data_IF_059078436220
#
_entry.id   IF_059078436220
#
_cell.length_a   1.000
_cell.length_b   1.000
_cell.length_c   1.000
_cell.angle_alpha   90.00
_cell.angle_beta   90.00
_cell.angle_gamma   90.00
#
_symmetry.space_group_name_H-M   'P 1'
#
loop_
_entity.id
_entity.type
_entity.pdbx_description
1 polymer ?
#
# COMPACT_ATOMS: atom_id res chain seq x y z
N UNK A 1 -19.16 12.91 28.97
CA UNK A 1 -18.28 11.95 28.22
C UNK A 1 -17.39 12.76 27.23
N UNK A 2 -16.47 13.12 27.53
CA UNK A 2 -15.81 13.25 26.16
C UNK A 2 -15.36 11.96 25.64
N UNK A 3 -15.74 12.17 23.96
CA UNK A 3 -15.64 11.08 23.04
C UNK A 3 -13.89 10.17 22.78
N UNK A 4 -13.51 9.24 23.36
CA UNK A 4 -12.42 9.56 23.19
C UNK A 4 -12.03 9.66 21.80
N UNK A 5 -11.32 10.53 21.14
CA UNK A 5 -10.94 11.39 20.43
C UNK A 5 -9.23 10.73 19.81
N UNK A 6 -9.84 9.03 19.66
CA UNK A 6 -8.67 8.82 18.95
C UNK A 6 -8.04 9.32 17.27
N UNK A 7 -7.07 10.35 17.61
CA UNK A 7 -6.60 11.10 16.98
C UNK A 7 -6.12 10.22 15.64
N UNK A 8 -5.25 9.60 15.88
CA UNK A 8 -4.70 7.88 14.52
C UNK A 8 -5.45 6.79 15.07
N UNK A 9 -6.02 6.31 13.98
CA UNK A 9 -6.72 4.96 14.62
C UNK A 9 -5.73 3.91 14.86
N UNK A 10 -5.24 2.82 15.43
CA UNK A 10 -4.35 2.04 16.17
C UNK A 10 -4.77 0.43 15.38
N UNK A 11 -3.66 0.03 15.07
CA UNK A 11 -3.84 -1.37 15.21
C UNK A 11 -4.92 -2.22 16.30
N UNK A 12 -5.01 -3.92 16.37
CA UNK A 12 -5.07 -4.50 17.26
C UNK A 12 -3.94 -5.33 17.51
N UNK A 13 -3.98 -5.45 18.44
CA UNK A 13 -2.67 -6.49 19.37
C UNK A 13 -2.11 -7.25 18.45
N UNK A 14 -0.53 -7.91 17.70
CA UNK A 14 -0.35 -8.35 17.10
C UNK A 14 -0.51 -9.99 17.04
N UNK A 15 -0.10 -10.64 16.38
CA UNK A 15 -0.26 -12.12 16.33
C UNK A 15 0.95 -12.40 17.90
N UNK A 16 1.17 -13.64 18.23
CA UNK A 16 1.74 -14.13 19.38
C UNK A 16 3.51 -14.32 17.61
N UNK A 17 2.78 -14.63 16.86
CA UNK A 17 3.69 -15.38 15.90
C UNK A 17 3.79 -14.51 14.73
N UNK A 18 4.73 -13.60 14.30
CA UNK A 18 5.00 -13.08 13.18
C UNK A 18 5.82 -13.04 12.14
N UNK A 19 4.96 -13.56 10.67
CA UNK A 19 5.35 -13.59 9.75
C UNK A 19 6.33 -11.87 9.28
N UNK A 20 7.91 -12.29 8.87
CA UNK A 20 8.42 -11.02 8.57
C UNK A 20 9.59 -11.17 7.76
N UNK A 21 9.54 -10.13 6.90
CA UNK A 21 10.68 -10.43 5.39
C UNK A 21 11.01 -9.01 5.62
N UNK A 22 12.62 -9.47 4.71
CA UNK A 22 13.15 -7.87 4.70
C UNK A 22 13.29 -7.62 2.96
N UNK A 23 12.83 -6.11 3.01
CA UNK A 23 12.79 -5.69 1.99
C UNK A 23 13.72 -5.14 0.97
N UNK A 24 15.13 -5.12 1.48
CA UNK A 24 16.54 -5.30 1.21
C UNK A 24 16.89 -6.25 0.45
N UNK A 25 16.65 -7.50 0.75
CA UNK A 25 16.38 -8.91 -0.13
C UNK A 25 15.70 -9.04 -1.71
N UNK A 26 15.40 -7.99 -2.11
CA UNK A 26 14.32 -7.57 -3.32
C UNK A 26 15.60 -7.22 -4.21
N UNK A 27 16.37 -8.22 -4.81
CA UNK A 27 17.19 -7.61 -5.76
C UNK A 27 16.96 -7.16 -7.37
N UNK A 28 15.60 -7.70 -7.74
CA UNK A 28 14.76 -6.89 -9.06
C UNK A 28 13.42 -6.36 -8.95
N UNK A 29 13.38 -5.66 -9.41
CA UNK A 29 12.11 -4.62 -9.93
C UNK A 29 11.50 -4.39 -7.98
N UNK A 30 12.64 -3.84 -7.57
CA UNK A 30 12.19 -3.75 -5.99
C UNK A 30 11.34 -2.06 -5.95
N UNK A 31 11.36 -1.70 -6.55
CA UNK A 31 10.32 -0.72 -6.04
C UNK A 31 8.53 -0.94 -6.51
N UNK A 32 8.15 -1.65 -7.24
CA UNK A 32 6.77 -1.93 -7.53
C UNK A 32 6.69 -3.31 -6.70
N UNK A 33 7.45 -4.20 -6.39
CA UNK A 33 7.05 -5.20 -5.56
C UNK A 33 7.22 -4.30 -4.00
N UNK A 34 7.48 -3.77 -3.76
CA UNK A 34 7.61 -3.09 -2.16
C UNK A 34 6.19 -2.08 -1.85
N UNK A 35 6.15 -1.93 -3.15
CA UNK A 35 4.80 -1.11 -3.29
C UNK A 35 3.44 -2.20 -3.22
N UNK A 36 3.55 -3.03 -3.71
CA UNK A 36 2.69 -4.30 -3.51
C UNK A 36 2.56 -4.72 -2.10
N UNK A 37 3.61 -5.56 -1.75
CA UNK A 37 4.26 -5.97 -0.64
C UNK A 37 3.71 -4.91 0.78
N UNK A 38 4.00 -3.81 0.40
CA UNK A 38 3.58 -2.66 1.57
C UNK A 38 1.93 -2.89 2.17
N UNK A 39 1.87 -2.44 0.81
CA UNK A 39 -0.12 -2.98 0.56
C UNK A 39 -0.33 -3.58 1.30
N UNK A 40 0.02 -4.85 0.94
CA UNK A 40 -0.32 -6.19 1.33
C UNK A 40 -0.51 -6.18 2.78
N UNK A 41 0.56 -6.05 3.43
CA UNK A 41 1.26 -5.76 5.23
C UNK A 41 -0.32 -4.72 5.54
N UNK A 42 -0.82 -4.42 4.93
CA UNK A 42 -1.77 -3.29 5.55
C UNK A 42 -3.04 -3.96 5.58
N UNK A 43 -3.41 -4.80 4.42
CA UNK A 43 -4.38 -5.69 4.20
C UNK A 43 -4.55 -6.59 5.18
N UNK A 44 -3.35 -7.45 5.67
CA UNK A 44 -3.39 -8.72 6.01
C UNK A 44 -3.27 -7.85 7.95
N UNK A 45 -3.38 -6.93 8.08
CA UNK A 45 -2.65 -6.52 9.51
C UNK A 45 -3.97 -5.63 10.09
N UNK A 46 -5.03 -5.56 8.95
CA UNK A 46 -6.30 -4.58 9.50
C UNK A 46 -6.94 -5.50 10.26
N UNK A 47 -7.15 -7.15 10.24
CA UNK A 47 -7.96 -7.58 10.67
C UNK A 47 -7.29 -8.58 12.03
N UNK A 48 -6.27 -8.45 11.65
CA UNK A 48 -5.09 -9.82 12.85
C UNK A 48 -3.64 -9.03 12.49
N UNK A 49 -2.66 -8.16 12.95
CA UNK A 49 -1.21 -7.79 12.10
C UNK A 49 -1.11 -9.03 12.69
N UNK A 50 0.17 -9.52 11.30
CA UNK A 50 0.43 -10.90 11.27
C UNK A 50 1.34 -11.09 10.46
N UNK A 51 2.21 -9.63 9.45
CA UNK A 51 2.99 -9.81 8.11
C UNK A 51 3.52 -8.34 8.99
N UNK A 52 5.11 -8.51 9.09
CA UNK A 52 5.97 -7.26 9.27
C UNK A 52 6.88 -6.61 8.25
N UNK A 53 6.83 -6.32 7.59
CA UNK A 53 7.92 -5.85 6.71
C UNK A 53 9.00 -4.99 6.85
N UNK A 54 10.16 -5.38 7.15
CA UNK A 54 11.67 -4.45 7.32
C UNK A 54 12.11 -3.76 5.91
N UNK A 55 11.83 -2.36 5.81
CA UNK A 55 12.45 -1.66 5.27
C UNK A 55 13.61 -0.96 5.40
N UNK A 56 13.54 -0.74 6.87
CA UNK A 56 14.96 -0.49 7.09
C UNK A 56 15.23 -1.17 8.31
N UNK A 57 16.59 -0.46 9.07
CA UNK A 57 17.37 -1.33 10.46
C UNK A 57 16.61 -0.30 11.44
N UNK A 58 15.49 0.21 11.43
CA UNK A 58 15.02 0.65 12.20
C UNK A 58 13.63 -0.05 12.64
N UNK A 59 12.89 -0.64 11.46
CA UNK A 59 12.32 -1.49 11.72
C UNK A 59 12.97 -2.74 12.70
N UNK A 60 13.50 -3.15 12.16
CA UNK A 60 14.39 -4.03 13.05
C UNK A 60 14.60 -3.94 14.63
N UNK A 61 15.11 -2.98 14.93
CA UNK A 61 15.36 -2.90 16.20
C UNK A 61 13.68 -2.48 17.05
N UNK A 62 12.69 -1.91 16.05
CA UNK A 62 11.40 -2.12 16.68
C UNK A 62 10.53 -3.10 16.43
N UNK A 63 10.93 -4.43 15.61
CA UNK A 63 10.37 -5.66 15.48
C UNK A 63 10.98 -6.91 16.83
N UNK A 64 12.66 -6.08 17.51
CA UNK A 64 13.59 -6.98 18.95
C UNK A 64 12.68 -6.27 19.60
N UNK A 65 12.20 -5.00 19.44
CA UNK A 65 11.50 -4.29 20.64
C UNK A 65 9.80 -4.68 21.56
N UNK A 66 9.41 -5.32 19.96
CA UNK A 66 7.98 -5.66 20.19
C UNK A 66 7.80 -7.20 21.03
N UNK A 67 9.46 -7.70 20.56
CA UNK A 67 9.64 -9.28 21.14
C UNK A 67 9.99 -9.16 22.88
N UNK A 68 10.69 -8.30 23.06
CA UNK A 68 11.00 -7.69 24.58
C UNK A 68 10.23 -7.15 25.42
N UNK A 69 9.24 -6.48 24.76
CA UNK A 69 7.61 -6.44 25.36
C UNK A 69 7.42 -7.24 25.63
N UNK A 70 7.25 -8.54 24.80
CA UNK A 70 6.46 -9.89 25.05
C UNK A 70 5.19 -9.51 24.09
N UNK A 71 5.42 -8.31 23.46
CA UNK A 71 3.89 -8.68 22.47
C UNK A 71 3.91 -9.88 21.88
N UNK A 72 5.13 -10.39 20.77
CA UNK A 72 5.51 -11.28 20.06
C UNK A 72 6.46 -12.49 20.71
N UNK A 73 5.90 -13.79 20.72
CA UNK A 73 6.43 -14.81 21.13
C UNK A 73 7.85 -15.27 19.89
N UNK A 74 7.31 -14.94 18.81
CA UNK A 74 7.94 -15.63 17.37
C UNK A 74 8.21 -14.35 16.59
N UNK A 75 9.43 -14.80 15.31
CA UNK A 75 9.23 -14.24 14.15
C UNK A 75 9.68 -15.10 13.24
N UNK A 76 9.19 -15.63 12.16
CA UNK A 76 9.35 -16.29 11.15
C UNK A 76 9.61 -15.09 10.08
N UNK A 77 10.91 -15.72 9.62
CA UNK A 77 11.09 -14.86 8.54
C UNK A 77 11.07 -15.79 7.18
N UNK A 78 10.31 -14.92 6.22
CA UNK A 78 10.13 -15.89 4.66
C UNK A 78 10.56 -14.73 3.73
N UNK A 79 10.42 -14.99 2.51
CA UNK A 79 11.29 -14.55 1.56
C UNK A 79 9.75 -14.46 0.51
N UNK A 80 9.71 -13.35 -0.63
CA UNK A 80 8.72 -13.06 -1.25
C UNK A 80 7.77 -13.74 -2.17
N UNK A 81 7.89 -14.89 -1.91
CA UNK A 81 6.55 -16.20 -2.83
C UNK A 81 6.26 -16.92 -1.72
N UNK A 82 7.07 -16.91 -0.51
CA UNK A 82 6.33 -17.60 0.60
C UNK A 82 5.49 -16.67 1.25
N UNK A 83 5.63 -15.00 1.56
CA UNK A 83 4.55 -13.97 1.86
C UNK A 83 3.21 -14.67 0.81
N UNK A 84 3.82 -14.24 -0.54
CA UNK A 84 2.63 -14.34 -1.23
C UNK A 84 1.88 -15.48 -1.51
N UNK A 85 2.19 -16.79 -1.12
CA UNK A 85 1.26 -18.08 -1.19
C UNK A 85 0.68 -18.28 0.37
N UNK A 86 1.49 -17.33 1.32
CA UNK A 86 0.55 -17.15 2.47
C UNK A 86 -0.58 -16.12 3.02
N UNK A 87 -0.34 -15.13 2.24
CA UNK A 87 -0.85 -14.05 2.27
C UNK A 87 -2.33 -13.48 1.26
N UNK A 88 -1.64 -14.01 -0.14
CA UNK A 88 -2.19 -13.01 -1.06
C UNK A 88 -4.05 -14.24 -1.62
N UNK A 89 -3.60 -15.02 -0.73
CA UNK A 89 -5.22 -16.14 -0.78
C UNK A 89 -6.19 -14.48 -0.12
N UNK A 90 -5.84 -14.02 0.84
CA UNK A 90 -6.84 -13.01 1.44
C UNK A 90 -7.18 -12.08 0.84
N UNK A 91 -6.31 -11.34 -0.06
CA UNK A 91 -6.98 -10.44 -1.46
C UNK A 91 -7.89 -10.31 -2.37
N UNK A 92 -9.14 -9.93 -1.91
CA UNK A 92 -9.97 -10.10 -3.25
C UNK A 92 -10.41 -9.63 -4.37
N UNK A 93 -9.27 -8.60 -4.54
CA UNK A 93 -9.12 -7.64 -5.71
C UNK A 93 -8.21 -6.89 -6.05
N UNK A 94 -8.12 -6.54 -6.82
CA UNK A 94 -6.64 -5.91 -7.63
C UNK A 94 -6.75 -4.50 -8.02
N UNK A 95 -6.16 -3.47 -7.89
CA UNK A 95 -5.73 -1.86 -8.33
C UNK A 95 -4.45 -1.78 -9.40
N UNK A 96 -4.85 -2.21 -10.61
CA UNK A 96 -3.74 -1.98 -10.89
C UNK A 96 -3.29 -0.48 -11.27
N UNK A 97 -2.54 0.17 -11.20
CA UNK A 97 -1.96 1.63 -11.27
C UNK A 97 -1.34 1.57 -13.12
N UNK A 98 -1.50 3.04 -13.47
CA UNK A 98 -1.45 3.75 -14.79
C UNK A 98 -0.06 4.30 -14.47
N UNK A 99 0.86 3.28 -15.39
CA UNK A 99 2.82 3.91 -14.62
C UNK A 99 2.69 5.55 -16.07
N UNK A 100 1.62 5.83 -16.80
CA UNK A 100 1.62 6.97 -17.17
C UNK A 100 1.45 8.20 -16.43
N UNK A 101 0.05 7.78 -15.31
CA UNK A 101 -0.22 8.90 -14.75
C UNK A 101 0.19 8.88 -12.67
N UNK A 102 1.02 9.08 -12.60
CA UNK A 102 1.76 8.82 -11.42
C UNK A 102 1.10 8.60 -9.87
N UNK A 103 -0.10 9.97 -10.10
CA UNK A 103 -1.71 10.12 -9.15
C UNK A 103 -2.71 8.75 -8.95
N UNK A 104 -2.50 7.69 -10.14
CA UNK A 104 -3.09 6.79 -10.45
C UNK A 104 -2.36 5.41 -9.12
N UNK A 105 -1.63 5.71 -8.60
CA UNK A 105 -0.71 4.96 -7.67
C UNK A 105 -1.39 5.57 -6.52
N UNK A 106 -1.67 6.61 -5.98
CA UNK A 106 -2.48 7.36 -4.41
C UNK A 106 -4.04 6.62 -4.91
N UNK A 107 -4.65 7.11 -6.06
CA UNK A 107 -5.71 6.57 -6.93
C UNK A 107 -6.23 5.23 -6.53
N UNK A 108 -5.21 4.34 -6.82
CA UNK A 108 -5.14 2.98 -6.32
C UNK A 108 -5.13 2.45 -5.32
N UNK A 109 -4.63 3.42 -4.50
CA UNK A 109 -4.14 2.78 -2.57
C UNK A 109 -5.77 3.16 -1.91
N UNK A 110 -6.44 4.53 -2.57
CA UNK A 110 -7.74 4.73 -1.90
C UNK A 110 -8.80 4.26 -2.45
N UNK A 111 -8.63 3.49 -3.52
CA UNK A 111 -9.74 2.48 -3.95
C UNK A 111 -9.42 1.42 -2.77
N UNK A 112 -8.00 0.77 -2.64
CA UNK A 112 -7.63 -0.50 -2.45
C UNK A 112 -8.39 -0.37 -0.50
N UNK A 113 -8.04 0.84 0.10
CA UNK A 113 -8.33 1.13 1.04
C UNK A 113 -9.96 1.12 1.51
N UNK A 114 -10.75 1.60 0.54
CA UNK A 114 -12.68 1.52 0.56
C UNK A 114 -12.35 0.14 0.43
N UNK A 115 -12.47 -0.26 -1.21
CA UNK A 115 -12.82 -1.54 -1.12
C UNK A 115 -12.07 -2.50 -0.95
N UNK A 116 -11.37 -2.54 -0.13
CA UNK A 116 -10.58 -3.76 0.72
C UNK A 116 -9.54 -4.62 -0.71
N UNK A 117 -8.73 -3.98 -1.18
CA UNK A 117 -8.06 -4.67 -2.44
C UNK A 117 -6.50 -4.68 -2.25
N UNK A 118 -5.42 -5.24 -3.15
CA UNK A 118 -4.40 -4.90 -3.10
C UNK A 118 -3.83 -3.99 -4.68
N UNK A 119 -2.81 -3.13 -3.87
CA UNK A 119 -2.23 -2.30 -5.25
C UNK A 119 -1.19 -3.02 -5.90
N UNK A 120 -1.39 -3.24 -7.32
CA UNK A 120 0.11 -3.30 -8.29
C UNK A 120 0.56 -3.18 -9.43
N UNK A 121 2.06 -2.70 -9.69
CA UNK A 121 2.32 -2.10 -11.32
C UNK A 121 1.54 -3.08 -11.82
N UNK A 122 1.42 -3.00 -13.34
CA UNK A 122 1.01 -3.90 -14.26
C UNK A 122 2.01 -4.98 -14.62
N UNK A 123 3.16 -4.84 -13.99
CA UNK A 123 3.98 -6.32 -14.28
C UNK A 123 4.09 -7.25 -13.51
N UNK A 124 3.80 -6.53 -11.86
CA UNK A 124 3.74 -7.18 -10.21
C UNK A 124 2.22 -8.02 -10.91
N UNK A 125 1.23 -7.16 -11.42
CA UNK A 125 0.37 -7.88 -11.51
C UNK A 125 0.26 -8.75 -12.89
N UNK A 126 0.79 -8.84 -13.68
CA UNK A 126 0.93 -9.63 -14.57
C UNK A 126 1.50 -11.02 -14.13
N UNK A 127 2.70 -11.03 -13.40
CA UNK A 127 3.75 -11.89 -13.02
C UNK A 127 2.94 -12.90 -12.23
N UNK A 128 2.06 -12.41 -11.31
CA UNK A 128 1.12 -13.30 -10.11
C UNK A 128 -0.32 -13.75 -10.69
N UNK A 129 -0.78 -13.48 -12.11
CA UNK A 129 -2.07 -14.04 -12.61
C UNK A 129 -3.12 -13.12 -12.01
N UNK A 130 -2.72 -12.22 -10.85
CA UNK A 130 -3.77 -11.80 -10.46
C UNK A 130 -5.45 -10.93 -10.51
N UNK A 131 -6.72 -11.74 -10.33
CA UNK A 131 -7.40 -10.94 -11.08
C UNK A 131 -7.77 -9.70 -10.80
N UNK A 132 -7.88 -8.69 -12.15
CA UNK A 132 -8.11 -7.72 -12.61
C UNK A 132 -9.87 -7.23 -12.65
N UNK A 133 -10.52 -6.54 -12.27
CA UNK A 133 -11.63 -6.50 -11.77
C UNK A 133 -11.89 -5.43 -13.96
N UNK A 134 -11.98 -5.93 -14.60
CA UNK A 134 -11.95 -5.51 -16.14
C UNK A 134 -13.14 -4.26 -16.54
N UNK A 135 -13.82 -3.91 -15.59
CA UNK A 135 -15.22 -3.26 -15.61
C UNK A 135 -14.77 -1.54 -15.09
N UNK A 136 -14.52 -0.16 -15.68
CA UNK A 136 -14.21 0.66 -15.56
C UNK A 136 -15.12 1.22 -14.38
N UNK A 137 -15.98 0.66 -13.59
CA UNK A 137 -17.00 1.20 -13.20
C UNK A 137 -17.42 -0.31 -12.14
N UNK A 138 -16.98 -1.16 -11.99
CA UNK A 138 -17.08 -2.20 -10.97
C UNK A 138 -15.63 -2.62 -10.05
N UNK A 139 -15.53 -0.93 -9.77
CA UNK A 139 -14.17 -1.33 -8.77
C UNK A 139 -14.28 -2.04 -7.36
N UNK A 140 -15.56 -2.63 -7.06
CA UNK A 140 -16.44 -3.70 -6.08
C UNK A 140 -15.28 -4.55 -6.28
N UNK A 141 -15.02 -5.32 -7.53
CA UNK A 141 -14.50 -6.14 -7.93
C UNK A 141 -13.01 -6.04 -8.56
N UNK A 142 -12.23 -4.74 -8.18
CA UNK A 142 -10.50 -4.71 -8.64
C UNK A 142 -11.10 -3.59 -9.73
N UNK A 143 -10.15 -2.78 -10.24
CA UNK A 143 -9.88 -1.86 -11.64
C UNK A 143 -8.23 -1.92 -12.08
N UNK A 144 -8.57 -1.67 -13.40
CA UNK A 144 -7.15 -1.58 -14.10
C UNK A 144 -7.26 0.14 -14.32
N UNK A 145 -6.20 0.74 -13.73
CA UNK A 145 -6.56 2.15 -14.04
C UNK A 145 -5.86 2.93 -15.48
N UNK A 146 -5.31 2.07 -16.07
CA UNK A 146 -4.75 2.33 -17.32
C UNK A 146 -6.17 2.47 -18.23
N UNK A 147 -7.75 1.70 -18.33
CA UNK A 147 -8.34 1.68 -18.83
C UNK A 147 -8.78 3.67 -19.09
N UNK A 148 -8.49 4.33 -17.86
CA UNK A 148 -9.63 5.53 -17.19
C UNK A 148 -8.43 6.32 -18.20
N UNK A 149 -7.88 6.17 -19.01
CA UNK A 149 -7.22 7.16 -20.19
C UNK A 149 -7.01 8.85 -19.81
N UNK A 150 -6.38 8.58 -18.35
CA UNK A 150 -5.74 10.15 -18.13
C UNK A 150 -5.25 10.80 -18.69
N UNK A 151 -4.73 11.96 -18.43
CA UNK A 151 -4.00 12.56 -18.99
C UNK A 151 -3.53 13.25 -18.04
N UNK A 152 -3.64 13.55 -16.98
CA UNK A 152 -3.48 14.29 -16.46
C UNK A 152 -3.73 13.99 -14.49
N UNK A 153 -2.26 13.99 -13.49
CA UNK A 153 -2.74 13.75 -12.25
C UNK A 153 -4.15 14.65 -11.58
N UNK A 154 -4.37 15.69 -11.94
CA UNK A 154 -5.63 15.95 -11.22
C UNK A 154 -6.95 15.57 -12.33
N UNK A 155 -6.77 14.35 -12.94
CA UNK A 155 -8.11 13.76 -13.62
C UNK A 155 -8.03 12.94 -12.49
N UNK A 156 -6.78 11.80 -12.15
CA UNK A 156 -7.30 10.67 -11.34
C UNK A 156 -7.73 11.12 -10.07
N UNK A 157 -7.47 12.37 -9.16
CA UNK A 157 -7.60 12.43 -8.06
C UNK A 157 -9.22 13.04 -8.15
N UNK A 158 -9.59 14.19 -9.10
CA UNK A 158 -10.88 14.44 -9.36
C UNK A 158 -11.85 12.78 -9.36
N UNK A 159 -11.30 11.95 -10.47
CA UNK A 159 -12.29 10.66 -10.24
C UNK A 159 -12.54 10.21 -9.19
N UNK A 160 -11.42 9.74 -8.26
CA UNK A 160 -12.04 9.20 -6.91
C UNK A 160 -12.26 9.78 -6.30
N UNK A 161 -11.81 11.14 -5.90
CA UNK A 161 -12.89 12.09 -4.86
C UNK A 161 -14.19 12.44 -5.25
N UNK A 162 -15.01 12.27 -6.44
CA UNK A 162 -15.86 12.34 -7.05
C UNK A 162 -16.71 11.20 -6.41
N UNK A 163 -16.21 10.06 -6.45
CA UNK A 163 -16.45 8.14 -6.11
C UNK A 163 -16.60 7.88 -4.35
N UNK A 164 -15.60 8.55 -4.35
CA UNK A 164 -15.06 7.85 -2.61
C UNK A 164 -14.94 8.78 -1.54
N UNK A 165 -15.66 9.80 -1.92
CA UNK A 165 -15.91 10.98 -0.90
C UNK A 165 -16.34 10.95 0.62
N UNK A 166 -18.00 10.28 0.19
CA UNK A 166 -18.86 9.87 1.66
C UNK A 166 -17.87 8.73 2.02
N UNK A 167 -17.03 7.83 1.40
CA UNK A 167 -16.68 6.48 2.29
C UNK A 167 -15.08 6.73 2.66
N UNK A 168 -13.92 7.75 2.63
CA UNK A 168 -12.85 8.18 2.77
C UNK A 168 -13.05 8.33 4.51
N UNK A 169 -12.60 8.09 5.22
CA UNK A 169 -12.26 8.65 6.54
C UNK A 169 -11.73 10.21 6.57
N UNK A 170 -12.83 10.77 7.62
CA UNK A 170 -12.34 12.25 7.82
C UNK A 170 -11.50 12.60 8.97
N UNK A 171 -10.91 11.35 9.78
CA UNK A 171 -9.73 11.78 10.86
C UNK A 171 -8.27 12.06 10.35
N UNK A 172 -8.23 11.68 8.90
CA UNK A 172 -6.51 12.28 8.24
C UNK A 172 -6.76 12.37 7.10
N UNK A 173 -5.53 13.22 6.32
CA UNK A 173 -5.53 13.66 4.93
C UNK A 173 -4.12 13.37 5.07
N UNK A 174 -3.61 12.40 4.15
CA UNK A 174 -1.78 12.00 3.79
C UNK A 174 -1.88 12.69 2.51
N UNK A 175 -0.51 14.00 2.67
CA UNK A 175 0.25 14.68 1.54
C UNK A 175 1.06 13.40 0.93
N UNK A 176 1.28 12.28 -0.06
CA UNK A 176 1.89 11.24 -0.56
C UNK A 176 2.37 11.64 -1.77
N UNK A 177 4.09 11.91 -1.71
CA UNK A 177 4.48 11.55 -3.38
C UNK A 177 4.16 10.32 -4.09
N UNK A 178 3.39 9.84 -4.67
CA UNK A 178 2.67 8.52 -5.96
C UNK A 178 4.29 7.65 -5.52
N UNK A 179 5.48 7.94 -5.97
CA UNK A 179 6.55 7.06 -5.52
C UNK A 179 7.43 6.61 -4.23
N UNK A 180 6.31 7.40 -3.13
CA UNK A 180 7.08 7.43 -1.62
C UNK A 180 5.77 5.47 -1.11
N UNK A 181 6.90 5.03 -0.44
CA UNK A 181 6.17 3.43 0.08
C UNK A 181 5.68 3.56 1.31
N UNK A 182 6.52 4.05 1.97
CA UNK A 182 5.98 4.36 3.97
C UNK A 182 4.71 4.79 3.79
N UNK A 183 4.33 4.52 4.99
CA UNK A 183 3.05 5.16 5.13
C UNK A 183 2.01 4.10 4.35
N UNK A 184 2.34 3.53 3.47
CA UNK A 184 0.77 2.66 2.36
C UNK A 184 0.16 1.67 3.27
N UNK A 185 0.99 0.92 4.17
CA UNK A 185 0.18 -0.01 4.74
C UNK A 185 -0.76 0.74 5.92
N UNK A 186 -0.32 1.70 6.25
CA UNK A 186 -1.51 2.49 7.33
C UNK A 186 -2.57 2.56 6.55
N UNK A 187 -2.28 3.58 5.19
CA UNK A 187 -3.30 4.30 4.50
C UNK A 187 -4.56 3.18 3.82
N UNK A 188 -3.62 1.83 3.34
CA UNK A 188 -4.13 0.90 2.73
C UNK A 188 -5.23 -0.30 3.87
N UNK A 189 -5.02 -0.17 5.41
CA UNK A 189 -5.76 -0.33 6.16
C UNK A 189 -7.43 0.13 6.33
N UNK A 190 -8.18 -0.39 6.06
CA UNK A 190 -9.69 0.18 5.57
C UNK A 190 -9.88 0.67 7.64
N UNK A 191 -9.67 0.76 8.67
CA UNK A 191 -9.32 1.22 9.73
C UNK A 191 -9.26 2.98 9.69
N UNK A 192 -8.43 2.95 8.59
CA UNK A 192 -7.55 4.67 8.19
C UNK A 192 -7.68 5.23 7.15
N UNK A 193 -8.89 4.89 6.15
CA UNK A 193 -9.38 5.28 5.11
C UNK A 193 -9.34 6.92 4.76
N UNK A 194 -7.79 7.43 4.87
CA UNK A 194 -7.55 8.68 4.44
C UNK A 194 -7.42 9.35 3.14
N UNK A 195 -7.73 10.55 3.44
CA UNK A 195 -7.52 10.70 1.71
C UNK A 195 -5.93 11.49 1.12
N UNK A 196 -5.65 10.76 0.35
CA UNK A 196 -4.49 11.36 -0.16
C UNK A 196 -4.48 12.15 -1.28
N UNK A 197 -3.87 13.06 -1.23
CA UNK A 197 -2.94 14.08 -2.35
C UNK A 197 -1.29 14.16 -2.40
N UNK A 198 -1.41 14.50 -3.42
CA UNK A 198 -0.20 14.82 -3.77
C UNK A 198 0.33 16.45 -4.03
N UNK A 199 0.24 17.27 -3.76
CA UNK A 199 1.13 18.73 -4.60
C UNK A 199 2.60 18.46 -5.63
N UNK A 200 2.14 18.16 -6.57
CA UNK A 200 3.28 17.69 -7.68
C UNK A 200 4.67 18.69 -7.18
N UNK A 201 5.17 18.19 -7.28
CA UNK A 201 6.76 19.29 -7.01
C UNK A 201 7.09 19.88 -8.53
N UNK A 202 6.37 21.31 -8.63
CA UNK A 202 6.63 21.79 -10.18
C UNK A 202 8.32 21.35 -10.74
N UNK A 203 8.39 20.51 -11.88
CA UNK A 203 9.45 20.27 -12.56
C UNK A 203 10.61 20.49 -11.78
N UNK A 204 11.33 19.56 -11.08
CA UNK A 204 12.85 19.04 -11.43
C UNK A 204 12.69 17.28 -12.28
N UNK A 205 13.22 17.54 -13.46
CA UNK A 205 13.79 15.96 -13.50
C UNK A 205 15.29 15.63 -13.49
N UNK A 206 15.36 14.72 -12.08
CA UNK A 206 16.73 14.47 -11.99
C UNK A 206 17.16 13.90 -13.37
N UNK A 207 18.36 14.39 -13.92
CA UNK A 207 19.43 14.49 -14.58
C UNK A 207 20.36 13.01 -14.51
N UNK A 208 20.24 12.02 -15.04
CA UNK A 208 21.41 11.03 -14.42
C UNK A 208 22.66 11.31 -13.97
N UNK A 209 23.81 11.29 -12.90
CA UNK A 209 25.02 11.96 -12.71
C UNK A 209 25.86 10.77 -14.22
N UNK A 210 26.42 11.92 -14.89
CA UNK A 210 26.93 11.42 -16.00
C UNK A 210 28.29 11.03 -15.08
N UNK A 211 28.37 10.05 -15.30
CA UNK A 211 30.13 9.35 -15.16
C UNK A 211 31.07 9.91 -16.26
N UNK A 212 32.03 11.08 -15.67
CA UNK A 212 32.87 11.22 -16.95
C UNK A 212 34.47 10.60 -16.39
N UNK A 213 35.59 10.29 -17.15
CA UNK A 213 36.71 9.58 -17.36
C UNK A 213 37.52 9.94 -16.36
#
# INVERSE_FOLDING_TARGET
MPRNLTILPKSRPPARSLAAMRLEELTSHNWDMRLTLTCLEGIVNRSHPRLYLVQDRYDELWLDWLRERGDIDRVEWLEVDHVFERFLPEVRQMFVTDPGIPASINAATMLAAVAGGLVAMPDTAAQYDLAIGALPDSWNTGLDLRTMNWKKNVEAYRWVYQRLWDRLSRQAVAILDPYAIGLRDYLSSRVQNSHLMDFGSAGRRAEPAGILP
#
